data_IF_098921290714
#
_entry.id   IF_098921290714
#
_cell.length_a   1.000
_cell.length_b   1.000
_cell.length_c   1.000
_cell.angle_alpha   90.00
_cell.angle_beta   90.00
_cell.angle_gamma   90.00
#
_symmetry.space_group_name_H-M   'P 1'
#
loop_
_entity.id
_entity.type
_entity.pdbx_description
1 polymer ?
#
# COMPACT_ATOMS: atom_id res chain seq x y z
N UNK A 1 13.70 -7.90 24.08
CA UNK A 1 12.02 -7.82 24.46
C UNK A 1 11.68 -6.48 24.19
N UNK A 2 11.26 -6.11 22.95
CA UNK A 2 10.68 -6.87 21.40
C UNK A 2 10.35 -5.73 20.48
N UNK A 3 10.54 -5.96 19.42
CA UNK A 3 10.62 -7.03 18.23
C UNK A 3 11.57 -6.84 16.89
N UNK A 4 11.75 -7.88 16.20
CA UNK A 4 12.42 -7.27 15.12
C UNK A 4 11.28 -7.14 13.52
N UNK A 5 10.58 -8.10 13.73
CA UNK A 5 8.92 -8.36 12.90
C UNK A 5 8.20 -7.43 12.89
N UNK A 6 7.90 -6.69 14.25
CA UNK A 6 7.12 -5.14 14.33
C UNK A 6 7.46 -4.04 13.10
N UNK A 7 8.83 -4.14 12.63
CA UNK A 7 9.71 -2.86 11.79
C UNK A 7 8.69 -3.34 10.27
N UNK A 8 8.41 -4.39 9.78
CA UNK A 8 8.16 -4.28 8.57
C UNK A 8 6.11 -3.60 8.48
N UNK A 9 5.70 -4.19 9.68
CA UNK A 9 4.04 -3.85 9.78
C UNK A 9 4.41 -1.93 9.82
N UNK A 10 4.93 -1.62 10.93
CA UNK A 10 5.45 -0.25 11.00
C UNK A 10 5.77 0.96 9.93
N UNK A 11 6.61 0.02 8.73
CA UNK A 11 7.17 0.93 7.73
C UNK A 11 6.03 0.59 6.97
N UNK A 12 5.15 -1.10 6.04
CA UNK A 12 4.11 -0.46 5.44
C UNK A 12 3.49 0.56 6.17
N UNK A 13 2.78 0.58 7.03
CA UNK A 13 2.09 2.03 7.79
C UNK A 13 2.52 2.91 7.29
N UNK A 14 3.89 3.35 7.66
CA UNK A 14 4.72 4.61 7.64
C UNK A 14 4.07 5.15 5.81
N UNK A 15 4.61 4.52 5.26
CA UNK A 15 4.42 4.47 3.25
C UNK A 15 3.37 4.73 3.16
N UNK A 16 2.33 4.21 3.67
CA UNK A 16 0.51 4.72 3.68
C UNK A 16 0.22 5.77 4.44
N UNK A 17 0.83 6.14 5.15
CA UNK A 17 0.55 7.38 6.10
C UNK A 17 1.23 8.40 5.17
N UNK A 18 2.33 8.06 4.60
CA UNK A 18 2.71 9.46 3.62
C UNK A 18 1.70 9.47 2.03
N UNK A 19 0.98 8.30 1.81
CA UNK A 19 0.21 8.18 0.35
C UNK A 19 -1.42 8.70 0.58
N UNK A 20 -1.95 8.37 2.07
CA UNK A 20 -2.99 8.46 2.34
C UNK A 20 -3.87 10.19 1.75
N UNK A 21 -2.78 10.80 2.24
CA UNK A 21 -3.16 12.48 1.95
C UNK A 21 -3.31 13.06 0.63
N UNK A 22 -2.19 12.10 -0.31
CA UNK A 22 -2.59 12.02 -1.89
C UNK A 22 -3.56 11.71 -2.37
N UNK A 23 -4.14 10.65 -1.80
CA UNK A 23 -5.34 9.71 -2.54
C UNK A 23 -6.26 10.31 -1.96
N UNK A 24 -6.75 11.04 -0.56
CA UNK A 24 -7.76 11.74 -0.47
C UNK A 24 -7.33 13.23 -1.43
N UNK A 25 -6.61 13.87 -1.63
CA UNK A 25 -6.55 14.70 -2.82
C UNK A 25 -7.09 14.20 -3.90
N UNK A 26 -6.71 12.96 -4.34
CA UNK A 26 -7.67 12.44 -5.53
C UNK A 26 -8.95 11.68 -5.62
N UNK A 27 -9.45 11.53 -4.12
CA UNK A 27 -10.66 11.00 -3.87
C UNK A 27 -10.77 10.16 -3.80
N UNK A 28 -10.04 9.01 -2.94
CA UNK A 28 -9.57 8.11 -2.51
C UNK A 28 -8.97 7.70 -1.59
N UNK A 29 -8.73 6.63 -0.66
CA UNK A 29 -8.18 6.14 0.38
C UNK A 29 -7.36 4.42 0.18
N UNK A 30 -6.62 4.48 0.73
CA UNK A 30 -5.97 3.08 1.13
C UNK A 30 -5.32 2.55 2.39
N UNK A 31 -6.35 1.42 2.63
CA UNK A 31 -6.39 0.56 3.93
C UNK A 31 -5.14 -0.44 3.94
N UNK A 32 -4.21 -0.78 5.24
CA UNK A 32 -3.46 -2.00 5.01
C UNK A 32 -4.61 -3.42 5.23
N UNK A 33 -4.77 -4.26 4.71
CA UNK A 33 -5.61 -5.42 5.04
C UNK A 33 -4.43 -6.29 5.55
N UNK A 34 -3.39 -6.81 5.11
CA UNK A 34 -2.41 -8.33 5.46
C UNK A 34 -1.03 -7.74 4.80
N UNK A 35 -0.05 -8.66 5.03
CA UNK A 35 1.12 -8.66 4.82
C UNK A 35 1.28 -10.04 5.19
N UNK A 36 2.16 -10.74 4.16
CA UNK A 36 2.41 -12.07 4.13
C UNK A 36 3.42 -11.97 4.04
N UNK A 37 4.27 -12.37 4.98
CA UNK A 37 5.65 -11.72 5.40
C UNK A 37 6.64 -13.00 4.31
N UNK A 38 6.00 -14.51 4.50
CA UNK A 38 6.53 -15.52 3.70
C UNK A 38 6.80 -14.81 2.32
N UNK A 39 5.42 -14.96 1.82
CA UNK A 39 5.64 -14.50 0.54
C UNK A 39 6.09 -13.15 -0.17
N UNK A 40 6.17 -12.12 0.97
CA UNK A 40 6.88 -10.67 1.08
C UNK A 40 5.94 -9.95 -0.22
N UNK A 41 4.55 -10.13 -0.03
CA UNK A 41 3.51 -9.59 -0.58
C UNK A 41 2.32 -8.57 0.44
N UNK A 42 2.30 -7.22 0.16
CA UNK A 42 1.30 -7.05 0.66
C UNK A 42 0.01 -6.89 -0.07
N UNK A 43 -0.70 -6.80 0.98
CA UNK A 43 -2.27 -7.01 0.78
C UNK A 43 -2.81 -5.26 0.76
N UNK A 44 -3.35 -4.86 0.15
CA UNK A 44 -4.09 -3.25 0.81
C UNK A 44 -5.59 -3.08 -0.33
N UNK A 45 -6.80 -2.87 0.40
CA UNK A 45 -7.55 -2.17 -0.24
C UNK A 45 -7.34 -0.45 -0.26
N UNK A 46 -7.63 -0.34 -2.18
CA UNK A 46 -7.93 0.97 -2.42
C UNK A 46 -9.12 1.45 -2.44
N UNK A 47 -9.38 2.37 -2.15
CA UNK A 47 -10.92 2.59 -2.40
C UNK A 47 -10.99 4.72 -2.77
N UNK A 48 -11.84 4.98 -3.34
CA UNK A 48 -12.27 6.35 -3.96
C UNK A 48 -13.32 6.24 -5.43
N UNK A 49 -13.51 7.51 -5.65
CA UNK A 49 -13.79 7.44 -6.95
C UNK A 49 -13.20 7.37 -8.16
N UNK A 50 -11.77 7.52 -8.17
CA UNK A 50 -11.27 7.47 -9.08
C UNK A 50 -10.95 5.52 -9.95
N UNK A 51 -11.58 5.16 -9.19
CA UNK A 51 -11.43 3.42 -9.49
C UNK A 51 -12.42 3.06 -10.68
N UNK A 52 -13.18 3.84 -10.91
CA UNK A 52 -13.72 4.37 -12.80
C UNK A 52 -12.93 4.79 -13.44
N UNK A 53 -12.18 5.18 -13.71
CA UNK A 53 -10.99 5.41 -14.87
C UNK A 53 -9.95 4.80 -15.22
N UNK A 54 -10.36 3.80 -15.80
CA UNK A 54 -9.39 2.70 -16.15
C UNK A 54 -7.96 2.71 -16.25
N UNK A 55 -7.22 4.46 -17.20
CA UNK A 55 -6.78 5.02 -16.91
C UNK A 55 -5.45 5.26 -16.17
N UNK A 56 -5.74 5.59 -14.89
CA UNK A 56 -5.14 6.08 -13.83
C UNK A 56 -5.02 4.87 -12.50
N UNK A 57 -5.39 4.06 -12.20
CA UNK A 57 -5.39 2.94 -11.66
C UNK A 57 -3.92 2.38 -11.37
N UNK A 58 -3.55 2.01 -12.84
CA UNK A 58 -1.99 1.30 -13.02
C UNK A 58 -1.33 2.36 -12.53
N UNK A 59 -1.39 3.89 -12.91
CA UNK A 59 -0.14 5.09 -11.94
C UNK A 59 -0.23 4.86 -10.78
N UNK A 60 -1.53 4.86 -9.92
CA UNK A 60 -1.74 5.03 -8.59
C UNK A 60 -1.05 3.67 -8.21
N UNK A 61 -1.39 2.39 -8.47
CA UNK A 61 -0.79 1.32 -8.02
C UNK A 61 0.49 1.10 -7.82
N UNK A 62 1.46 1.92 -9.03
CA UNK A 62 2.59 1.61 -9.62
C UNK A 62 3.31 2.57 -8.04
N UNK A 63 2.95 3.75 -8.16
CA UNK A 63 3.35 5.07 -6.69
C UNK A 63 3.15 4.59 -5.81
N UNK A 64 1.99 3.57 -5.29
CA UNK A 64 1.78 2.80 -4.26
C UNK A 64 2.81 1.79 -3.91
N UNK A 65 2.75 0.86 -4.51
CA UNK A 65 3.80 0.01 -3.96
C UNK A 65 5.13 0.52 -4.52
N UNK A 66 5.81 1.61 -5.43
CA UNK A 66 7.24 1.80 -4.83
C UNK A 66 7.43 2.65 -3.48
N UNK A 67 6.34 2.96 -2.96
CA UNK A 67 6.38 4.07 -1.94
C UNK A 67 6.40 2.86 -0.69
N UNK A 68 5.84 1.87 -0.37
CA UNK A 68 5.86 0.24 0.23
C UNK A 68 6.99 -0.25 0.12
N UNK A 69 7.66 0.12 -1.29
CA UNK A 69 9.51 -0.71 -1.56
C UNK A 69 9.89 0.17 -0.53
N UNK A 70 10.16 1.48 -1.06
CA UNK A 70 11.07 2.46 -0.75
C UNK A 70 11.00 2.43 1.34
N UNK A 71 10.05 1.75 2.12
CA UNK A 71 9.86 1.99 3.49
C UNK A 71 9.96 0.65 3.81
N UNK A 72 10.36 -0.63 3.07
CA UNK A 72 9.84 -1.92 3.43
C UNK A 72 10.52 -2.59 1.97
N UNK A 73 11.61 -2.51 1.58
CA UNK A 73 12.28 -2.99 0.23
C UNK A 73 12.57 -4.49 0.28
N UNK A 74 11.65 -5.07 0.96
CA UNK A 74 11.63 -6.58 1.32
C UNK A 74 10.28 -7.33 0.51
N UNK A 75 9.74 -6.14 0.36
CA UNK A 75 8.47 -6.75 -0.30
C UNK A 75 8.57 -6.80 -1.49
N UNK A 76 8.29 -7.88 -2.29
CA UNK A 76 8.72 -8.41 -3.63
C UNK A 76 7.05 -7.04 -4.62
N UNK A 77 6.02 -7.72 -3.88
CA UNK A 77 4.89 -7.16 -4.80
C UNK A 77 3.82 -7.01 -3.48
N UNK A 78 2.53 -5.94 -4.23
CA UNK A 78 1.52 -5.19 -3.69
C UNK A 78 0.16 -5.43 -4.58
N UNK A 79 -0.62 -6.53 -3.97
CA UNK A 79 -2.17 -6.48 -4.35
C UNK A 79 -2.83 -5.67 -3.67
N UNK A 80 -3.31 -4.85 -4.51
CA UNK A 80 -5.13 -4.33 -4.22
C UNK A 80 -6.23 -5.78 -4.35
N UNK A 81 -6.99 -5.64 -3.04
CA UNK A 81 -7.71 -6.50 -3.51
C UNK A 81 -9.28 -5.74 -3.13
N UNK A 82 -9.96 -5.87 -4.10
CA UNK A 82 -11.57 -5.27 -4.31
C UNK A 82 -12.21 -5.51 -3.83
N UNK A 83 -13.09 -4.79 -3.03
CA UNK A 83 -14.58 -5.69 -2.50
C UNK A 83 -15.82 -6.24 -3.28
#
# INVERSE_FOLDING_TARGET
MTTVDENLKANVEKALEEIRPFLNNDGGDISLIEIDEKENVVKVQLEGACVGCSVNQMTLKSGVEMTIKKYAPQIEKVVNIEA
#
